data_IF_596531120541
#
_entry.id   IF_596531120541
#
_cell.length_a   1.000
_cell.length_b   1.000
_cell.length_c   1.000
_cell.angle_alpha   90.00
_cell.angle_beta   90.00
_cell.angle_gamma   90.00
#
_symmetry.space_group_name_H-M   'P 1'
#
loop_
_entity.id
_entity.type
_entity.pdbx_description
1 polymer ?
#
# COMPACT_ATOMS: atom_id res chain seq x y z
N UNK A 1 -20.14 -19.71 -34.84
CA UNK A 1 -21.18 -18.60 -34.85
C UNK A 1 -19.83 -17.94 -34.05
N UNK A 2 -19.72 -16.63 -34.67
CA UNK A 2 -18.72 -15.97 -33.68
C UNK A 2 -19.45 -15.61 -32.77
N UNK A 3 -18.63 -15.75 -31.19
CA UNK A 3 -19.16 -15.17 -29.80
C UNK A 3 -19.56 -13.69 -30.41
N UNK A 4 -20.65 -13.74 -29.54
CA UNK A 4 -21.53 -12.06 -29.37
C UNK A 4 -20.42 -11.62 -28.45
N UNK A 5 -19.95 -9.95 -29.02
CA UNK A 5 -18.96 -9.47 -28.24
C UNK A 5 -19.25 -9.01 -26.73
N UNK A 6 -20.34 -9.79 -26.21
CA UNK A 6 -21.02 -9.88 -25.07
C UNK A 6 -20.65 -11.23 -24.04
N UNK A 7 -20.10 -12.21 -24.86
CA UNK A 7 -20.08 -14.08 -24.15
C UNK A 7 -18.92 -13.60 -22.96
N UNK A 8 -19.39 -14.14 -22.08
CA UNK A 8 -17.56 -14.34 -20.72
C UNK A 8 -17.16 -15.75 -20.51
N UNK A 9 -16.39 -15.81 -20.23
CA UNK A 9 -15.83 -17.08 -20.10
C UNK A 9 -15.40 -17.33 -18.79
N UNK A 10 -15.63 -18.49 -17.88
CA UNK A 10 -14.96 -18.70 -17.04
C UNK A 10 -13.31 -18.83 -16.75
N UNK A 11 -12.54 -17.74 -15.86
CA UNK A 11 -11.24 -18.14 -15.77
C UNK A 11 -10.76 -18.19 -14.64
N UNK A 12 -9.61 -18.59 -13.72
CA UNK A 12 -9.11 -18.69 -12.74
C UNK A 12 -7.95 -17.88 -12.50
N UNK A 13 -7.77 -16.71 -12.42
CA UNK A 13 -6.49 -15.40 -12.22
C UNK A 13 -5.79 -16.26 -11.10
N UNK A 14 -4.38 -15.77 -11.25
CA UNK A 14 -4.00 -16.16 -10.05
C UNK A 14 -3.98 -15.16 -9.02
N UNK A 15 -4.57 -13.95 -9.02
CA UNK A 15 -4.34 -12.77 -8.37
C UNK A 15 -5.62 -11.67 -9.05
N UNK A 16 -6.26 -11.19 -8.24
CA UNK A 16 -7.32 -9.97 -8.50
C UNK A 16 -6.94 -8.82 -8.53
N UNK A 17 -5.72 -7.95 -8.00
CA UNK A 17 -5.86 -6.92 -8.04
C UNK A 17 -6.24 -6.03 -9.48
N UNK A 18 -7.50 -5.81 -9.75
CA UNK A 18 -7.90 -4.99 -10.27
C UNK A 18 -7.90 -3.40 -10.88
N UNK A 19 -6.52 -2.72 -10.51
CA UNK A 19 -6.45 -1.49 -9.88
C UNK A 19 -6.61 -0.89 -8.94
N UNK A 20 -5.83 -1.60 -8.03
CA UNK A 20 -5.79 -0.90 -6.63
C UNK A 20 -4.36 -0.59 -6.67
N UNK A 21 -4.81 1.00 -6.00
CA UNK A 21 -2.90 1.69 -5.47
C UNK A 21 -1.96 1.00 -4.74
N UNK A 22 -1.53 1.62 -5.00
CA UNK A 22 0.09 1.34 -4.58
C UNK A 22 0.33 1.80 -3.82
N UNK A 23 0.45 1.17 -2.00
CA UNK A 23 0.99 2.03 -1.07
C UNK A 23 2.16 1.61 -0.34
N UNK A 24 3.17 2.31 -0.12
CA UNK A 24 4.02 2.09 0.78
C UNK A 24 3.88 2.54 2.49
N UNK A 25 3.72 1.25 3.28
CA UNK A 25 3.27 1.70 4.69
C UNK A 25 4.25 1.77 5.55
N UNK A 26 4.66 2.53 6.35
CA UNK A 26 6.09 2.86 7.36
C UNK A 26 5.21 2.45 8.51
N UNK A 27 6.28 1.37 9.11
CA UNK A 27 5.78 1.39 10.67
C UNK A 27 7.28 1.12 11.26
N UNK A 28 7.18 1.16 12.35
CA UNK A 28 8.62 0.85 13.73
C UNK A 28 8.09 -0.50 14.44
N UNK A 29 9.52 -0.82 14.13
CA UNK A 29 10.12 -2.40 15.20
C UNK A 29 9.98 -1.55 16.58
N UNK A 30 10.11 -2.76 17.58
CA UNK A 30 10.39 -2.58 18.81
C UNK A 30 11.89 -1.86 18.77
N UNK A 31 12.61 -1.34 18.19
CA UNK A 31 13.75 -0.70 18.61
C UNK A 31 13.95 0.62 17.84
N UNK A 32 12.56 1.17 17.43
CA UNK A 32 12.31 2.32 16.64
C UNK A 32 13.18 1.94 15.65
N UNK A 33 13.55 1.01 15.03
CA UNK A 33 14.24 1.34 13.26
C UNK A 33 12.68 0.70 12.52
N UNK A 34 12.92 2.21 11.23
CA UNK A 34 11.36 2.16 10.37
C UNK A 34 11.45 1.10 9.29
N UNK A 35 10.37 0.24 9.08
CA UNK A 35 10.43 -0.71 8.01
C UNK A 35 9.08 -0.03 6.85
N UNK A 36 9.66 -0.52 5.29
CA UNK A 36 8.73 -0.07 4.15
C UNK A 36 8.01 -1.56 4.16
N UNK A 37 6.52 -1.50 3.74
CA UNK A 37 5.61 -2.38 3.50
C UNK A 37 5.28 -2.15 2.25
N UNK A 38 5.38 -2.53 0.80
CA UNK A 38 4.85 -2.42 -0.42
C UNK A 38 3.69 -2.78 -0.20
N UNK A 39 2.35 -2.37 -0.90
CA UNK A 39 1.53 -2.96 -1.25
C UNK A 39 0.27 -2.77 -1.55
N UNK A 40 -0.79 -3.21 -2.30
CA UNK A 40 -1.79 -2.79 -3.23
C UNK A 40 -3.31 -2.82 -2.59
N UNK A 41 -3.27 -4.05 -1.12
CA UNK A 41 -4.55 -4.36 -1.02
C UNK A 41 -5.31 -3.37 0.19
N UNK A 42 -5.10 -2.05 -0.43
CA UNK A 42 -5.70 -1.03 0.14
C UNK A 42 -7.06 -0.23 -0.54
N UNK A 43 -7.98 0.39 0.01
CA UNK A 43 -8.46 1.20 0.32
C UNK A 43 -9.50 1.88 1.09
N UNK A 44 -10.13 2.95 1.04
CA UNK A 44 -10.39 4.24 1.54
C UNK A 44 -11.95 4.48 1.25
N UNK A 45 -12.61 4.94 2.89
CA UNK A 45 -13.81 5.57 2.35
C UNK A 45 -14.06 6.42 3.89
N UNK A 46 -13.88 7.80 3.88
CA UNK A 46 -14.21 8.74 4.79
C UNK A 46 -12.50 8.38 5.06
N UNK A 47 -12.39 8.82 6.44
CA UNK A 47 -11.85 9.04 7.30
C UNK A 47 -10.60 7.32 7.71
N UNK A 48 -11.18 6.75 6.89
CA UNK A 48 -10.34 5.53 7.15
C UNK A 48 -10.32 4.77 5.69
N UNK A 49 -9.06 4.32 6.19
CA UNK A 49 -8.42 3.02 5.36
C UNK A 49 -8.78 1.49 5.93
N UNK A 50 -8.87 1.23 4.72
CA UNK A 50 -9.01 -0.89 5.22
C UNK A 50 -7.31 -1.36 4.27
N UNK A 51 -6.67 -2.14 5.14
CA UNK A 51 -5.40 -2.78 4.30
C UNK A 51 -5.36 -4.70 4.69
N UNK A 52 -5.04 -4.98 3.39
CA UNK A 52 -4.73 -6.28 3.80
C UNK A 52 -3.20 -6.84 3.59
N UNK A 53 -2.57 -7.07 4.74
CA UNK A 53 -1.06 -7.55 5.26
C UNK A 53 -1.19 -9.13 5.51
N UNK A 54 0.10 -9.69 4.95
CA UNK A 54 0.72 -10.67 5.33
C UNK A 54 0.56 -11.02 6.75
N UNK A 55 -0.22 -12.00 7.87
CA UNK A 55 0.33 -12.02 8.88
C UNK A 55 1.18 -12.21 9.45
N UNK A 56 2.55 -12.90 8.33
CA UNK A 56 3.83 -13.17 9.07
C UNK A 56 4.86 -12.21 8.11
N UNK A 57 4.27 -10.81 8.12
CA UNK A 57 5.40 -9.73 7.47
C UNK A 57 5.75 -8.89 8.83
N UNK A 58 6.91 -8.26 8.77
CA UNK A 58 7.14 -7.26 9.53
C UNK A 58 5.98 -6.15 9.90
N UNK A 59 6.04 -5.41 8.51
CA UNK A 59 5.12 -4.46 8.81
C UNK A 59 3.44 -4.92 9.19
N UNK A 60 3.13 -5.82 9.45
CA UNK A 60 1.76 -6.00 10.15
C UNK A 60 2.18 -6.36 11.71
N UNK A 61 3.50 -6.97 11.85
CA UNK A 61 4.09 -6.64 13.57
C UNK A 61 3.68 -6.13 14.07
N UNK A 62 4.50 -5.19 13.68
CA UNK A 62 4.80 -3.59 14.02
C UNK A 62 3.74 -2.54 13.82
N UNK A 63 3.03 -3.11 12.70
CA UNK A 63 1.57 -2.05 13.22
C UNK A 63 0.65 -2.69 14.38
N UNK A 64 0.30 -4.21 14.09
CA UNK A 64 -0.42 -4.29 15.58
C UNK A 64 0.38 -4.26 16.90
N UNK A 65 1.04 -4.22 17.07
CA UNK A 65 2.20 -3.75 18.10
C UNK A 65 2.27 -2.42 18.65
N UNK A 66 2.65 -1.57 17.43
CA UNK A 66 2.71 -0.35 17.86
C UNK A 66 1.51 0.92 17.55
N UNK A 67 0.60 0.50 16.92
CA UNK A 67 -0.79 1.11 16.26
C UNK A 67 -0.43 2.26 15.53
N UNK A 68 0.41 2.33 15.02
CA UNK A 68 0.37 3.60 13.78
C UNK A 68 1.51 3.10 13.03
N UNK A 69 1.11 3.82 11.93
CA UNK A 69 1.72 3.79 10.55
C UNK A 69 1.64 4.92 9.75
N UNK A 70 2.11 5.00 8.28
CA UNK A 70 1.89 6.15 7.99
C UNK A 70 1.61 5.30 6.20
N UNK A 71 0.85 5.71 5.55
CA UNK A 71 0.13 5.06 4.18
C UNK A 71 0.82 6.25 3.11
N UNK A 72 2.25 5.61 2.71
CA UNK A 72 2.40 6.74 1.51
C UNK A 72 2.02 6.53 0.02
N UNK A 73 1.39 7.52 -0.64
CA UNK A 73 0.78 6.71 -1.97
C UNK A 73 2.04 7.79 -3.11
N UNK A 74 2.62 6.36 -3.70
CA UNK A 74 3.44 6.61 -4.37
C UNK A 74 2.62 7.08 -6.17
N UNK A 75 3.52 7.89 -6.68
CA UNK A 75 3.43 8.39 -8.28
C UNK A 75 3.98 7.33 -9.11
N UNK A 76 3.42 7.36 -10.47
CA UNK A 76 4.43 6.35 -11.50
C UNK A 76 5.72 6.43 -11.49
N UNK A 77 6.40 7.32 -11.37
CA UNK A 77 7.92 7.68 -11.47
C UNK A 77 8.46 6.81 -10.71
N UNK A 78 7.96 6.76 -9.29
CA UNK A 78 8.75 5.97 -8.57
C UNK A 78 8.32 3.81 -8.47
N UNK A 79 8.33 3.68 -9.52
CA UNK A 79 7.74 2.11 -10.13
C UNK A 79 9.17 1.37 -9.71
N UNK A 80 10.50 2.02 -10.21
CA UNK A 80 11.90 1.26 -10.16
C UNK A 80 12.29 1.29 -8.75
N UNK A 81 11.74 2.30 -7.92
CA UNK A 81 12.30 2.39 -6.82
C UNK A 81 11.94 1.26 -5.69
N UNK A 82 10.55 1.34 -5.50
CA UNK A 82 9.24 0.57 -5.18
C UNK A 82 9.72 -0.96 -5.24
N UNK A 83 10.07 -1.58 -6.56
CA UNK A 83 10.95 -2.48 -7.24
C UNK A 83 12.01 -3.27 -6.55
N UNK A 84 13.12 -2.00 -6.38
CA UNK A 84 14.18 -2.63 -5.81
C UNK A 84 13.59 -3.12 -3.98
N UNK A 85 12.81 -2.46 -3.52
CA UNK A 85 12.36 -3.48 -2.02
C UNK A 85 11.37 -4.32 -2.42
N UNK A 86 10.23 -4.38 -3.35
CA UNK A 86 9.71 -5.56 -3.56
C UNK A 86 10.01 -6.94 -2.91
N UNK A 87 10.94 -7.27 -3.16
CA UNK A 87 11.27 -8.88 -2.93
C UNK A 87 12.15 -8.92 -1.30
N UNK A 88 12.31 -7.76 -0.98
CA UNK A 88 12.98 -7.80 0.66
C UNK A 88 11.88 -7.54 1.77
N UNK A 89 12.25 -8.41 3.10
CA UNK A 89 10.69 -8.51 4.15
C UNK A 89 12.36 -7.80 5.17
N UNK A 90 11.70 -7.16 6.29
CA UNK A 90 12.00 -6.80 7.49
C UNK A 90 12.51 -7.47 8.67
N UNK A 91 11.42 -8.87 8.19
CA UNK A 91 11.62 -10.19 9.03
C UNK A 91 13.01 -10.83 9.12
N UNK A 92 13.72 -11.29 10.36
CA UNK A 92 15.17 -11.58 10.70
C UNK A 92 14.46 -13.35 11.74
N UNK A 93 14.44 -14.32 11.48
CA UNK A 93 15.01 -14.66 10.17
C UNK A 93 13.75 -14.62 8.92
N UNK A 94 14.22 -14.83 7.70
CA UNK A 94 13.27 -14.42 6.68
C UNK A 94 11.88 -15.81 6.52
N UNK A 95 10.68 -15.49 6.37
CA UNK A 95 9.74 -16.70 6.85
C UNK A 95 10.36 -17.59 5.62
N UNK A 96 9.57 -19.16 5.60
CA UNK A 96 9.98 -20.22 4.67
C UNK A 96 9.44 -19.77 3.25
N UNK A 97 8.18 -19.57 3.04
CA UNK A 97 7.25 -19.03 2.18
C UNK A 97 7.85 -18.03 1.49
N UNK A 98 8.45 -16.88 2.00
CA UNK A 98 9.01 -16.01 1.36
C UNK A 98 10.33 -16.30 1.19
N UNK A 99 11.19 -17.17 1.32
CA UNK A 99 12.46 -17.79 0.99
C UNK A 99 11.95 -18.61 -0.16
N UNK A 100 10.82 -19.09 0.07
CA UNK A 100 10.85 -20.31 -0.93
C UNK A 100 10.41 -19.20 -2.71
N UNK A 101 9.95 -18.06 -2.67
CA UNK A 101 9.81 -16.90 -3.23
C UNK A 101 10.59 -15.79 -3.44
N UNK A 102 12.16 -16.06 -3.09
CA UNK A 102 13.03 -15.50 -3.47
C UNK A 102 13.02 -13.89 -2.49
N UNK A 103 12.88 -13.99 -1.49
CA UNK A 103 12.86 -12.74 -0.71
C UNK A 103 13.63 -12.39 0.37
N UNK A 104 14.40 -11.64 0.76
CA UNK A 104 15.65 -11.95 1.07
C UNK A 104 15.00 -10.19 2.71
N UNK A 105 16.03 -11.03 3.59
CA UNK A 105 16.27 -9.96 4.86
C UNK A 105 16.71 -8.95 4.42
N UNK A 106 16.15 -7.51 4.54
CA UNK A 106 16.36 -5.92 4.47
C UNK A 106 16.05 -5.29 5.84
N UNK A 107 16.98 -4.67 6.17
CA UNK A 107 16.92 -4.21 7.43
C UNK A 107 16.65 -2.60 7.16
N UNK A 108 17.18 -1.81 6.15
CA UNK A 108 17.40 -0.25 6.27
C UNK A 108 16.74 -0.34 4.63
N UNK A 109 15.31 -0.57 4.31
CA UNK A 109 14.56 -0.41 2.80
C UNK A 109 14.22 1.16 2.59
N UNK A 110 14.62 2.11 3.48
CA UNK A 110 14.71 3.32 2.76
C UNK A 110 16.06 3.49 2.22
N UNK A 111 16.98 3.01 2.66
CA UNK A 111 18.55 3.14 1.89
C UNK A 111 18.49 2.58 0.69
N UNK A 112 17.42 1.16 0.54
CA UNK A 112 17.86 -0.02 -0.33
C UNK A 112 16.77 1.12 -1.78
N UNK A 113 15.87 1.64 -1.43
CA UNK A 113 14.56 1.99 -2.49
C UNK A 113 15.25 3.45 -2.45
N UNK A 114 16.57 4.57 -2.37
CA UNK A 114 16.65 5.86 -2.30
C UNK A 114 15.40 6.79 -1.92
N UNK A 115 14.79 6.30 -0.57
CA UNK A 115 14.12 7.12 -0.17
C UNK A 115 14.42 7.74 1.03
N UNK A 116 14.03 9.07 1.47
CA UNK A 116 14.28 9.71 2.14
C UNK A 116 13.21 9.60 3.09
N UNK A 117 13.79 9.65 5.43
CA UNK A 117 12.94 9.95 5.99
C UNK A 117 12.20 11.12 6.14
N UNK A 118 11.04 11.42 6.40
CA UNK A 118 10.35 12.96 6.83
C UNK A 118 9.40 12.21 7.75
N UNK A 119 9.98 13.73 9.00
CA UNK A 119 9.39 13.43 10.37
C UNK A 119 7.94 13.45 9.97
N UNK A 120 7.37 12.53 10.73
CA UNK A 120 5.29 12.71 10.74
C UNK A 120 4.94 13.51 12.00
N UNK A 121 4.05 14.31 11.98
CA UNK A 121 3.21 14.76 12.66
C UNK A 121 2.64 14.18 14.44
N UNK A 122 1.46 13.66 13.69
CA UNK A 122 0.86 12.66 14.71
C UNK A 122 1.39 11.50 15.35
N UNK A 123 2.08 10.83 14.21
CA UNK A 123 2.79 9.22 15.13
C UNK A 123 3.96 9.33 14.64
N UNK A 124 4.75 8.04 15.30
CA UNK A 124 5.97 7.92 14.87
C UNK A 124 6.58 7.45 14.18
N UNK A 125 5.89 6.82 13.47
CA UNK A 125 6.78 5.97 12.00
C UNK A 125 6.95 7.45 10.78
N UNK A 126 8.21 6.97 10.35
CA UNK A 126 8.02 8.40 9.30
C UNK A 126 7.47 8.48 8.51
N UNK A 127 7.27 9.60 7.29
CA UNK A 127 6.98 9.71 6.35
C UNK A 127 7.81 9.35 5.03
N UNK A 128 7.58 9.16 3.71
CA UNK A 128 8.37 8.81 2.87
C UNK A 128 8.21 10.37 1.44
N UNK A 129 9.42 10.95 1.55
CA UNK A 129 9.37 12.52 1.38
C UNK A 129 9.39 12.17 -0.22
N UNK A 130 9.46 11.22 -0.89
CA UNK A 130 9.14 11.24 -2.24
C UNK A 130 7.49 10.82 -2.62
N UNK A 131 7.08 10.72 -1.01
CA UNK A 131 5.33 10.37 -1.72
C UNK A 131 4.41 11.20 -1.65
N UNK A 132 3.87 11.82 -3.30
CA UNK A 132 3.41 13.08 -3.10
C UNK A 132 2.12 13.35 -1.93
N UNK A 133 1.56 12.19 -1.73
CA UNK A 133 0.47 12.07 -0.50
C UNK A 133 0.40 11.03 0.39
N UNK A 134 0.66 11.60 1.53
CA UNK A 134 0.90 10.74 3.21
C UNK A 134 0.03 10.70 4.06
N UNK A 135 -0.31 9.97 4.59
CA UNK A 135 -1.64 9.74 5.50
C UNK A 135 -1.20 9.02 7.17
N UNK A 136 -1.13 9.74 7.66
CA UNK A 136 -0.61 9.66 9.30
C UNK A 136 -2.19 8.38 9.87
N UNK A 137 -1.51 7.53 9.89
CA UNK A 137 -2.63 6.74 10.91
C UNK A 137 -2.89 5.72 11.98
N UNK A 138 -3.50 5.45 12.63
CA UNK A 138 -3.61 4.81 13.96
C UNK A 138 -4.85 3.44 13.61
N UNK A 139 -4.09 2.26 14.06
CA UNK A 139 -4.65 1.41 14.22
C UNK A 139 -5.99 1.31 15.09
N UNK A 140 -7.71 0.86 14.31
CA UNK A 140 -8.64 0.64 14.86
C UNK A 140 -8.99 -0.67 15.29
N UNK A 141 -9.11 -1.84 14.27
CA UNK A 141 -9.55 -2.98 14.32
C UNK A 141 -8.20 -3.50 13.76
N UNK A 142 -8.11 -5.11 13.91
CA UNK A 142 -7.19 -6.23 13.23
C UNK A 142 -8.17 -7.39 13.26
N UNK A 143 -8.26 -7.62 12.05
CA UNK A 143 -8.83 -9.30 11.71
C UNK A 143 -8.62 -9.81 11.42
N UNK A 144 -8.11 -11.38 11.65
CA UNK A 144 -7.65 -12.38 10.64
C UNK A 144 -8.54 -12.70 9.65
N UNK A 145 -8.16 -12.86 8.87
CA UNK A 145 -8.92 -13.50 8.20
C UNK A 145 -8.97 -15.14 8.06
N UNK A 146 -10.27 -16.02 8.00
CA UNK A 146 -10.45 -16.98 8.46
C UNK A 146 -10.02 -17.69 6.94
N UNK A 147 -9.01 -18.63 7.46
CA UNK A 147 -9.08 -20.24 5.93
C UNK A 147 -9.99 -20.52 4.82
N UNK A 148 -10.31 -20.30 3.95
CA UNK A 148 -10.93 -21.21 3.43
C UNK A 148 -10.79 -23.08 3.70
N UNK A 149 -11.93 -23.83 3.49
CA UNK A 149 -11.82 -25.10 3.70
C UNK A 149 -10.87 -25.88 2.48
N UNK A 150 -10.50 -24.83 1.36
CA UNK A 150 -8.99 -25.32 0.55
C UNK A 150 -7.95 -25.00 1.06
N UNK A 151 -7.65 -24.25 2.03
CA UNK A 151 -6.39 -23.40 2.84
C UNK A 151 -5.27 -24.30 2.56
N UNK A 152 -4.28 -24.46 2.10
CA UNK A 152 -2.92 -25.28 2.28
C UNK A 152 -2.69 -24.42 3.53
N UNK A 153 -1.70 -25.46 4.48
CA UNK A 153 -1.51 -25.24 5.88
C UNK A 153 -0.12 -24.34 5.86
N UNK A 154 0.32 -24.13 4.58
CA UNK A 154 1.47 -23.30 4.23
C UNK A 154 0.90 -21.40 3.86
N UNK A 155 -0.41 -21.39 3.82
CA UNK A 155 -0.86 -20.43 3.63
C UNK A 155 -0.46 -19.33 5.14
N UNK A 156 -0.19 -18.04 5.01
CA UNK A 156 0.16 -17.58 6.43
C UNK A 156 -1.48 -16.94 6.84
N UNK A 157 -2.25 -16.65 5.68
CA UNK A 157 -3.36 -16.30 6.27
C UNK A 157 -3.05 -14.26 5.54
N UNK A 158 -4.20 -13.48 5.59
CA UNK A 158 -4.16 -11.90 5.74
C UNK A 158 -4.75 -11.67 6.59
N UNK A 159 -4.11 -10.28 7.51
CA UNK A 159 -5.39 -9.90 8.23
C UNK A 159 -5.90 -8.51 7.57
N UNK A 160 -7.30 -8.38 7.89
CA UNK A 160 -7.83 -7.39 7.42
C UNK A 160 -7.55 -6.24 8.53
N UNK A 161 -7.00 -4.87 8.42
CA UNK A 161 -6.52 -3.75 9.24
C UNK A 161 -7.50 -2.73 9.08
N UNK A 162 -8.15 -2.17 9.83
CA UNK A 162 -8.98 -0.82 9.80
C UNK A 162 -8.04 0.52 10.43
N UNK A 163 -7.37 1.13 10.02
CA UNK A 163 -6.94 2.69 9.94
C UNK A 163 -7.77 4.09 10.33
N UNK A 164 -7.46 4.57 10.98
CA UNK A 164 -8.37 5.51 11.18
C UNK A 164 -7.13 6.75 10.57
N UNK A 165 -7.44 7.74 9.56
CA UNK A 165 -6.40 8.90 9.15
C UNK A 165 -6.55 9.96 10.18
N UNK A 166 -5.44 10.57 10.51
CA UNK A 166 -5.09 11.38 11.57
C UNK A 166 -4.71 12.22 11.24
N UNK A 167 -4.07 12.61 10.08
CA UNK A 167 -3.15 13.55 9.09
C UNK A 167 -3.09 13.55 8.07
N UNK A 168 -3.11 14.28 6.82
CA UNK A 168 -3.00 14.29 5.65
C UNK A 168 -1.78 15.12 5.04
N UNK A 169 -0.92 14.41 4.10
CA UNK A 169 0.38 15.47 4.04
C UNK A 169 0.16 15.64 2.37
N UNK A 170 0.33 16.69 1.58
CA UNK A 170 0.25 16.47 0.02
C UNK A 170 1.62 17.59 -0.17
N UNK A 171 2.22 17.11 -1.41
CA UNK A 171 3.00 18.15 -1.91
C UNK A 171 2.02 19.46 -2.47
N UNK A 172 2.71 20.85 -2.22
CA UNK A 172 2.38 21.56 -3.07
C UNK A 172 2.22 21.39 -4.51
N UNK A 173 2.65 20.59 -5.14
CA UNK A 173 2.77 20.81 -6.86
C UNK A 173 1.04 19.76 -7.31
N UNK A 174 0.61 19.16 -6.08
CA UNK A 174 -0.50 18.44 -6.44
C UNK A 174 -1.76 18.79 -5.55
N UNK A 175 -1.61 20.17 -4.88
CA UNK A 175 -3.08 20.53 -4.39
C UNK A 175 -3.11 22.04 -5.42
N UNK A 176 -4.62 22.26 -5.16
CA UNK A 176 -5.21 23.53 -6.15
C UNK A 176 -4.93 24.20 -5.14
N UNK A 177 -4.50 25.69 -5.83
CA UNK A 177 -4.06 26.81 -5.20
C UNK A 177 -5.32 27.39 -4.51
N UNK A 178 -4.78 27.55 -3.25
CA UNK A 178 -5.77 28.18 -2.36
C UNK A 178 -6.94 27.24 -1.72
N UNK A 179 -6.57 25.92 -2.03
CA UNK A 179 -7.72 25.39 -1.43
C UNK A 179 -7.17 24.03 -0.82
N UNK A 180 -7.85 22.78 0.13
CA UNK A 180 -7.23 21.85 0.55
C UNK A 180 -7.50 20.54 -0.09
N UNK A 181 -7.79 20.77 -1.82
CA UNK A 181 -8.18 19.49 -2.54
C UNK A 181 -7.22 19.06 -3.38
N UNK A 182 -6.55 18.13 -3.91
CA UNK A 182 -5.63 17.26 -4.60
C UNK A 182 -6.63 17.86 -5.80
N UNK A 183 -5.43 18.33 -6.44
CA UNK A 183 -5.70 18.32 -8.42
C UNK A 183 -5.51 17.09 -9.46
N UNK A 184 -6.74 16.29 -9.78
CA UNK A 184 -6.28 14.95 -10.21
C UNK A 184 -6.00 15.34 -11.90
N UNK A 185 -5.23 16.46 -12.34
CA UNK A 185 -4.70 16.77 -13.25
C UNK A 185 -3.10 16.47 -12.93
N UNK A 186 -3.34 17.07 -12.05
CA UNK A 186 -1.19 17.16 -11.82
C UNK A 186 -1.04 15.66 -10.97
N UNK A 187 -1.75 15.31 -10.38
CA UNK A 187 -1.56 13.91 -9.61
C UNK A 187 -1.84 12.50 -9.95
N UNK A 188 -1.35 12.04 -9.92
CA UNK A 188 -1.85 10.30 -10.75
C UNK A 188 -1.29 9.37 -9.65
N UNK A 189 -1.75 8.61 -9.01
CA UNK A 189 -1.45 7.08 -8.20
C UNK A 189 -0.38 6.41 -8.82
N UNK A 190 0.10 5.54 -8.54
CA UNK A 190 0.83 4.62 -8.98
C UNK A 190 0.01 3.20 -8.96
N UNK A 191 -1.28 2.53 -9.84
CA UNK A 191 -1.57 1.43 -9.34
C UNK A 191 -1.01 0.52 -10.17
N UNK A 192 -1.63 -0.69 -9.21
CA UNK A 192 -1.13 -2.13 -9.45
C UNK A 192 -2.62 -2.58 -9.98
N UNK A 193 -1.95 -3.21 -11.25
CA UNK A 193 -3.13 -4.04 -12.04
C UNK A 193 -2.99 -5.51 -12.72
N UNK A 194 -3.28 -6.89 -11.80
CA UNK A 194 -2.45 -7.84 -12.51
C UNK A 194 -0.98 -7.78 -12.10
N UNK A 195 -0.50 -8.15 -11.46
CA UNK A 195 1.19 -7.71 -11.23
C UNK A 195 1.63 -7.07 -12.62
N UNK A 196 1.00 -5.69 -12.87
CA UNK A 196 1.70 -4.63 -13.39
C UNK A 196 1.42 -3.20 -13.05
N UNK A 197 2.18 -2.42 -13.24
CA UNK A 197 2.31 -0.86 -13.12
C UNK A 197 1.56 -0.15 -13.73
N UNK A 198 0.75 1.05 -13.29
CA UNK A 198 0.01 1.94 -14.51
C UNK A 198 -0.05 3.06 -13.49
N UNK A 199 0.03 4.38 -14.47
CA UNK A 199 -0.51 5.71 -13.96
C UNK A 199 -2.26 5.77 -14.20
N UNK A 200 -2.52 6.58 -13.72
CA UNK A 200 -4.11 6.94 -14.26
C UNK A 200 -3.95 7.76 -15.79
N UNK A 201 -4.81 7.19 -16.50
CA UNK A 201 -5.14 7.03 -18.26
C UNK A 201 -5.88 8.78 -18.17
N UNK A 202 -6.31 9.22 -19.27
CA UNK A 202 -7.01 10.33 -19.57
C UNK A 202 -8.37 10.03 -19.01
N UNK A 203 -8.66 11.44 -18.40
CA UNK A 203 -9.96 11.64 -17.64
C UNK A 203 -11.30 10.99 -18.49
N UNK A 204 -11.84 10.90 -17.98
CA UNK A 204 -13.23 10.05 -19.19
C UNK A 204 -14.49 10.64 -18.17
N UNK A 205 -15.07 11.84 -17.09
CA UNK A 205 -15.68 12.57 -16.87
C UNK A 205 -15.61 12.81 -15.46
N UNK A 206 -16.60 13.08 -14.73
CA UNK A 206 -17.02 14.01 -13.33
C UNK A 206 -17.91 13.32 -12.83
N UNK A 207 -17.56 13.07 -11.46
CA UNK A 207 -19.09 12.13 -11.05
C UNK A 207 -19.58 13.55 -10.17
N UNK A 208 -21.38 13.76 -9.82
CA UNK A 208 -22.08 14.90 -9.64
C UNK A 208 -21.49 15.14 -8.18
N UNK A 209 -20.37 14.18 -7.26
CA UNK A 209 -19.81 15.11 -6.38
C UNK A 209 -18.18 15.27 -6.09
N UNK A 210 -17.72 15.53 -7.19
CA UNK A 210 -16.85 16.20 -7.70
C UNK A 210 -15.90 17.65 -7.13
N UNK A 211 -15.41 18.04 -6.18
CA UNK A 211 -15.45 19.39 -5.83
C UNK A 211 -14.83 20.06 -6.85
N UNK A 212 -13.96 19.96 -7.61
CA UNK A 212 -12.88 20.51 -8.53
C UNK A 212 -13.35 19.97 -10.39
#
# INVERSE_FOLDING_TARGET
MPASGHDAITIRPSTLYFGTPVALVTTLDERGAANITPMSSVWALDDRLVLGLSGQGQGCANLLRGGEAVVNLPDPPLHAAIERIARTTGRAPVPDYKQALGYRHEADKFALGGFTRTASHAVAPPRIAECPLQLETRLLHARRSTPGDDDDAHDPGFIVIELAVVHVHAHPAIVLDGTQHVDTARWSPLLYVFRHYFGTGERRGRNFRAET
#
